data_IF_749771245480
#
_entry.id   IF_749771245480
#
_cell.length_a   1.000
_cell.length_b   1.000
_cell.length_c   1.000
_cell.angle_alpha   90.00
_cell.angle_beta   90.00
_cell.angle_gamma   90.00
#
_symmetry.space_group_name_H-M   'P 1'
#
loop_
_entity.id
_entity.type
_entity.pdbx_description
1 polymer ?
#
# COMPACT_ATOMS: atom_id res chain seq x y z
N UNK A 1 -13.65 -32.39 -9.97
CA UNK A 1 -14.23 -32.52 -11.04
C UNK A 1 -13.34 -32.54 -11.86
N UNK A 2 -13.04 -34.24 -13.01
CA UNK A 2 -11.73 -34.03 -14.28
C UNK A 2 -12.04 -32.73 -14.73
N UNK A 3 -10.91 -32.64 -15.59
CA UNK A 3 -11.59 -31.60 -16.49
C UNK A 3 -10.51 -32.89 -18.04
N UNK A 4 -10.75 -32.45 -18.87
CA UNK A 4 -10.34 -32.68 -19.78
C UNK A 4 -10.32 -32.21 -21.26
N UNK A 5 -8.60 -31.67 -22.03
CA UNK A 5 -8.64 -30.59 -23.05
C UNK A 5 -8.64 -31.71 -24.50
N UNK A 6 -8.75 -31.43 -25.54
CA UNK A 6 -8.44 -31.42 -26.75
C UNK A 6 -8.31 -30.41 -27.90
N UNK A 7 -7.36 -30.65 -28.79
CA UNK A 7 -7.22 -29.76 -29.57
C UNK A 7 -8.67 -29.95 -31.12
N UNK A 8 -8.75 -28.62 -31.12
CA UNK A 8 -9.83 -29.03 -32.43
C UNK A 8 -9.65 -27.80 -33.33
N UNK A 9 -9.58 -28.22 -34.34
CA UNK A 9 -9.43 -26.92 -35.72
C UNK A 9 -8.44 -26.11 -35.29
N UNK A 10 -7.12 -26.33 -34.63
CA UNK A 10 -6.18 -25.85 -33.80
C UNK A 10 -6.40 -25.26 -32.90
N UNK A 11 -7.49 -25.33 -31.91
CA UNK A 11 -8.06 -24.30 -30.91
C UNK A 11 -8.07 -25.14 -29.48
N UNK A 12 -7.40 -25.13 -28.73
CA UNK A 12 -7.34 -26.09 -27.03
C UNK A 12 -8.88 -25.79 -26.88
N UNK A 13 -9.30 -26.39 -26.46
CA UNK A 13 -10.96 -26.90 -25.78
C UNK A 13 -10.59 -27.62 -24.33
N UNK A 14 -10.82 -26.82 -23.46
CA UNK A 14 -11.23 -27.84 -21.98
C UNK A 14 -12.10 -27.70 -21.62
N UNK A 15 -12.99 -29.01 -21.10
CA UNK A 15 -14.28 -29.03 -20.83
C UNK A 15 -14.32 -30.12 -19.70
N UNK A 16 -15.22 -29.93 -18.79
CA UNK A 16 -15.66 -31.45 -17.48
C UNK A 16 -16.39 -32.31 -18.74
N UNK A 17 -16.03 -33.84 -18.38
CA UNK A 17 -16.62 -35.05 -18.86
C UNK A 17 -17.90 -35.03 -19.20
N UNK A 18 -18.47 -34.82 -18.00
CA UNK A 18 -20.08 -33.83 -18.18
C UNK A 18 -20.74 -33.07 -19.40
N UNK A 19 -20.10 -32.34 -20.28
CA UNK A 19 -20.45 -31.24 -21.21
C UNK A 19 -19.51 -31.89 -21.74
N UNK A 20 -18.57 -33.06 -22.14
CA UNK A 20 -18.42 -33.52 -23.62
C UNK A 20 -19.60 -34.55 -24.11
N UNK A 21 -19.25 -34.30 -25.74
CA UNK A 21 -20.37 -35.29 -26.48
C UNK A 21 -19.57 -35.64 -27.72
N UNK A 22 -19.00 -37.20 -27.85
CA UNK A 22 -18.50 -37.45 -28.47
C UNK A 22 -19.43 -38.22 -29.66
N UNK A 23 -19.12 -38.05 -31.30
CA UNK A 23 -19.92 -38.36 -32.13
C UNK A 23 -19.00 -39.17 -32.83
N UNK A 24 -19.21 -40.51 -32.62
CA UNK A 24 -18.93 -41.76 -33.89
C UNK A 24 -19.82 -42.36 -34.71
N UNK A 25 -19.57 -42.46 -35.88
CA UNK A 25 -20.41 -42.67 -37.09
C UNK A 25 -21.98 -42.47 -36.91
N UNK A 26 -22.58 -41.30 -36.54
CA UNK A 26 -23.82 -41.21 -36.59
C UNK A 26 -24.21 -41.28 -35.08
N UNK A 27 -23.46 -41.98 -34.31
CA UNK A 27 -23.91 -41.79 -33.32
C UNK A 27 -23.58 -41.04 -31.96
N UNK A 28 -24.62 -40.22 -31.12
CA UNK A 28 -24.14 -39.73 -30.17
C UNK A 28 -23.93 -40.06 -28.49
N UNK A 29 -22.38 -40.04 -28.11
CA UNK A 29 -22.34 -40.41 -26.42
C UNK A 29 -22.38 -39.39 -25.82
N UNK A 30 -23.34 -39.77 -24.63
CA UNK A 30 -23.68 -38.34 -24.05
C UNK A 30 -23.01 -39.23 -22.59
N UNK A 31 -21.98 -38.12 -21.32
CA UNK A 31 -21.46 -38.53 -20.45
C UNK A 31 -20.45 -40.03 -20.95
N UNK A 32 -19.25 -39.22 -21.77
CA UNK A 32 -18.65 -40.64 -22.08
C UNK A 32 -18.08 -40.98 -20.76
N UNK A 33 -17.62 -42.45 -21.06
CA UNK A 33 -16.24 -43.06 -20.20
C UNK A 33 -14.86 -42.35 -20.20
N UNK A 34 -14.08 -42.54 -19.74
CA UNK A 34 -12.51 -42.41 -19.28
C UNK A 34 -11.98 -42.56 -20.61
N UNK A 35 -11.99 -44.05 -20.49
CA UNK A 35 -11.30 -44.83 -21.94
C UNK A 35 -11.99 -44.59 -23.72
N UNK A 36 -13.15 -43.65 -23.57
CA UNK A 36 -14.16 -42.99 -24.18
C UNK A 36 -13.27 -41.90 -24.58
N UNK A 37 -13.01 -40.68 -23.84
CA UNK A 37 -12.66 -39.82 -23.90
C UNK A 37 -11.39 -39.71 -24.05
N UNK A 38 -10.34 -40.38 -24.05
CA UNK A 38 -8.87 -40.76 -24.45
C UNK A 38 -9.19 -41.35 -25.98
N UNK A 39 -9.86 -42.59 -25.93
CA UNK A 39 -9.59 -42.97 -27.44
C UNK A 39 -10.13 -41.87 -28.69
N UNK A 40 -11.14 -40.70 -28.44
CA UNK A 40 -12.01 -39.61 -29.03
C UNK A 40 -10.21 -38.55 -29.03
N UNK A 41 -9.51 -38.76 -28.62
CA UNK A 41 -8.33 -38.19 -27.92
C UNK A 41 -8.56 -36.79 -27.42
N UNK A 42 -9.60 -36.82 -26.43
CA UNK A 42 -9.62 -36.00 -24.86
C UNK A 42 -8.07 -36.59 -24.22
N UNK A 43 -7.29 -35.51 -23.58
CA UNK A 43 -6.71 -36.20 -22.80
C UNK A 43 -6.98 -35.03 -21.23
N UNK A 44 -6.64 -35.82 -20.49
CA UNK A 44 -6.69 -35.10 -18.68
C UNK A 44 -6.06 -34.04 -18.60
N UNK A 45 -6.82 -32.90 -18.44
CA UNK A 45 -6.07 -31.56 -18.04
C UNK A 45 -5.68 -31.12 -16.97
N UNK A 46 -4.24 -31.70 -16.53
CA UNK A 46 -3.50 -30.94 -15.56
C UNK A 46 -3.56 -29.68 -15.67
N UNK A 47 -4.06 -29.38 -14.42
CA UNK A 47 -3.52 -27.52 -14.60
C UNK A 47 -2.66 -27.72 -13.85
N UNK A 48 -1.81 -26.01 -14.29
CA UNK A 48 -0.15 -26.19 -14.06
C UNK A 48 -0.27 -25.55 -12.98
N UNK A 49 -0.08 -25.89 -11.78
CA UNK A 49 0.12 -25.70 -10.66
C UNK A 49 1.35 -24.30 -10.71
N UNK A 50 1.13 -23.09 -10.48
CA UNK A 50 1.94 -21.65 -10.90
C UNK A 50 2.49 -21.81 -9.66
N UNK A 51 3.58 -21.69 -9.48
CA UNK A 51 4.57 -21.50 -8.52
C UNK A 51 5.80 -20.56 -8.62
N UNK A 52 5.19 -19.31 -7.77
CA UNK A 52 5.94 -18.26 -8.41
C UNK A 52 7.91 -18.31 -8.11
N UNK A 53 8.07 -17.54 -9.12
CA UNK A 53 9.52 -17.81 -9.22
C UNK A 53 9.85 -16.67 -7.64
N UNK A 54 11.72 -17.07 -6.94
CA UNK A 54 11.87 -16.01 -6.12
C UNK A 54 12.07 -14.61 -6.26
N UNK A 55 12.29 -13.92 -7.55
CA UNK A 55 12.16 -12.67 -7.51
C UNK A 55 10.83 -12.14 -7.69
N UNK A 56 9.82 -12.76 -8.20
CA UNK A 56 8.09 -12.73 -7.71
C UNK A 56 7.87 -12.71 -6.60
N UNK A 57 8.18 -13.61 -5.88
CA UNK A 57 8.06 -13.45 -4.43
C UNK A 57 9.33 -12.11 -3.36
N UNK A 58 10.29 -12.26 -3.73
CA UNK A 58 10.86 -11.19 -3.44
C UNK A 58 10.33 -9.56 -3.49
N UNK A 59 9.78 -9.76 -4.80
CA UNK A 59 9.14 -7.89 -5.29
C UNK A 59 7.72 -8.01 -4.44
N UNK A 60 6.89 -9.03 -3.99
CA UNK A 60 5.86 -9.24 -3.04
C UNK A 60 6.29 -8.68 -2.06
N UNK A 61 7.03 -9.45 -1.59
CA UNK A 61 7.70 -9.01 0.05
C UNK A 61 8.00 -7.59 -0.38
N UNK A 62 8.72 -6.90 -0.93
CA UNK A 62 8.87 -5.52 -0.50
C UNK A 62 8.08 -4.74 -1.04
N UNK A 63 6.88 -5.03 -1.81
CA UNK A 63 5.43 -4.03 -1.78
C UNK A 63 4.85 -4.31 -0.58
N UNK A 64 5.23 -5.24 0.04
CA UNK A 64 4.02 -5.09 1.55
C UNK A 64 4.79 -4.51 2.49
N UNK A 65 6.31 -4.36 1.94
CA UNK A 65 7.27 -3.65 3.56
C UNK A 65 7.01 -2.35 2.66
N UNK A 66 6.64 -1.62 1.74
CA UNK A 66 6.57 -0.36 1.41
C UNK A 66 5.64 0.11 1.93
N UNK A 67 4.34 -0.82 1.69
CA UNK A 67 3.02 -0.84 2.29
C UNK A 67 2.76 -0.17 3.83
N UNK A 68 3.72 -1.31 4.78
CA UNK A 68 4.03 -1.23 6.04
C UNK A 68 5.18 0.03 6.66
N UNK A 69 5.83 0.91 5.70
CA UNK A 69 6.50 2.04 6.17
C UNK A 69 5.16 3.10 5.35
N UNK A 70 4.47 3.26 4.53
CA UNK A 70 3.64 4.36 4.48
C UNK A 70 2.42 3.93 5.57
N UNK A 71 1.95 3.07 5.93
CA UNK A 71 1.77 2.96 7.27
C UNK A 71 2.05 3.56 8.20
N UNK A 72 3.30 3.26 9.11
CA UNK A 72 3.90 4.03 9.82
C UNK A 72 3.88 5.29 9.36
N UNK A 73 4.60 5.72 8.27
CA UNK A 73 4.56 7.22 8.40
C UNK A 73 3.33 8.24 8.48
N UNK A 74 2.16 7.59 7.85
CA UNK A 74 0.84 7.77 8.32
C UNK A 74 0.43 7.58 9.55
N UNK A 75 0.90 7.15 10.61
CA UNK A 75 0.45 7.01 12.21
C UNK A 75 0.90 8.15 13.03
N UNK A 76 0.23 8.46 14.19
CA UNK A 76 0.16 8.89 15.25
C UNK A 76 1.82 8.64 16.00
N UNK A 77 2.13 7.55 15.33
CA UNK A 77 4.30 7.81 15.40
C UNK A 77 4.56 8.68 15.21
N UNK A 78 4.72 8.74 14.21
CA UNK A 78 5.49 9.66 13.04
C UNK A 78 4.75 11.19 12.62
N UNK A 79 3.15 11.37 12.75
CA UNK A 79 2.60 12.19 12.93
C UNK A 79 2.00 13.07 14.08
N UNK A 80 3.08 13.91 14.62
CA UNK A 80 2.74 14.11 15.95
C UNK A 80 3.32 15.50 16.38
N UNK A 81 2.93 16.60 16.67
CA UNK A 81 3.53 17.28 17.83
C UNK A 81 2.95 17.54 19.18
N UNK A 82 3.56 18.33 20.22
CA UNK A 82 2.96 18.68 21.29
C UNK A 82 2.95 19.81 21.28
N UNK A 83 1.32 20.69 22.14
CA UNK A 83 1.37 21.65 22.33
C UNK A 83 1.09 21.38 24.06
N UNK A 84 1.68 22.20 24.81
CA UNK A 84 1.74 21.47 26.32
C UNK A 84 2.20 19.83 26.57
N UNK A 85 1.33 19.49 27.13
CA UNK A 85 0.96 17.69 26.75
C UNK A 85 -0.21 17.22 25.82
N UNK A 86 -0.72 18.29 25.36
CA UNK A 86 -1.50 17.83 24.40
C UNK A 86 -0.96 17.44 23.05
N UNK A 87 -1.14 16.00 22.58
CA UNK A 87 -0.72 15.83 21.32
C UNK A 87 -0.96 16.13 19.63
N UNK A 88 -0.95 16.83 19.12
CA UNK A 88 -1.73 17.56 17.92
C UNK A 88 -1.21 16.91 16.44
N UNK A 89 -1.59 16.89 15.01
CA UNK A 89 -1.45 16.93 14.33
C UNK A 89 -2.06 18.04 13.01
N UNK A 90 -1.34 18.67 12.14
CA UNK A 90 -1.70 19.62 11.61
C UNK A 90 -1.87 19.20 10.22
N UNK A 91 -2.32 18.35 9.21
CA UNK A 91 -2.29 17.99 7.71
C UNK A 91 -1.33 19.32 6.99
N UNK A 92 -1.03 18.77 5.60
CA UNK A 92 -0.40 19.93 5.15
C UNK A 92 -1.45 20.86 4.50
N UNK A 93 -2.58 20.91 4.40
CA UNK A 93 -3.93 21.81 3.90
C UNK A 93 -4.29 22.44 5.26
N UNK A 94 -4.45 22.06 6.86
CA UNK A 94 -4.30 23.07 7.61
C UNK A 94 -3.24 24.14 8.30
N UNK A 95 -2.20 23.40 7.76
CA UNK A 95 -1.18 24.09 7.70
C UNK A 95 -0.48 25.03 7.28
N UNK A 96 -0.97 25.00 5.86
CA UNK A 96 -1.39 26.04 4.97
C UNK A 96 -2.13 27.09 4.76
N UNK A 97 -3.49 26.84 5.31
CA UNK A 97 -4.66 27.15 5.93
C UNK A 97 -4.00 28.58 7.23
N UNK A 98 -3.59 27.45 7.99
CA UNK A 98 -3.11 28.31 9.23
C UNK A 98 -2.09 29.73 9.06
N UNK A 99 -1.18 29.40 7.94
CA UNK A 99 -0.20 30.45 7.65
C UNK A 99 -0.89 31.44 6.79
N UNK A 100 -1.65 31.35 5.95
CA UNK A 100 -2.59 32.12 5.65
C UNK A 100 -3.48 32.91 6.16
N UNK A 101 -3.90 32.35 7.54
CA UNK A 101 -4.52 33.35 8.57
C UNK A 101 -3.57 33.90 9.53
N UNK A 102 -2.76 33.74 9.61
CA UNK A 102 -1.41 33.82 10.78
C UNK A 102 -0.88 35.24 9.74
N UNK A 103 -0.65 35.21 8.24
CA UNK A 103 -0.23 36.67 7.87
C UNK A 103 -1.31 37.60 7.39
N UNK A 104 -2.73 37.51 7.32
CA UNK A 104 -3.82 38.30 7.52
C UNK A 104 -3.83 38.59 8.91
N UNK A 105 -3.98 38.48 10.56
CA UNK A 105 -4.05 38.56 11.46
C UNK A 105 -3.02 39.48 11.87
N UNK A 106 -1.41 39.43 11.32
CA UNK A 106 -0.75 40.20 11.67
C UNK A 106 -0.73 41.56 10.72
N UNK A 107 -0.99 41.46 9.67
CA UNK A 107 -1.61 42.34 8.46
C UNK A 107 -2.56 43.56 9.01
N UNK A 108 -3.71 42.87 9.65
CA UNK A 108 -4.46 43.61 10.52
C UNK A 108 -4.48 43.70 11.80
N UNK A 109 -2.82 43.92 12.46
CA UNK A 109 -2.09 44.49 13.48
C UNK A 109 -2.48 43.25 14.67
N UNK A 110 -2.98 42.70 14.50
CA UNK A 110 -3.01 41.24 15.31
C UNK A 110 -1.42 41.34 16.42
N UNK A 111 -1.39 40.85 17.57
CA UNK A 111 -0.56 40.19 18.14
C UNK A 111 -0.40 38.98 18.65
N UNK A 112 -2.46 38.51 18.93
CA UNK A 112 -2.00 36.82 19.15
C UNK A 112 -2.96 36.70 18.31
N UNK A 113 -3.00 34.75 18.39
CA UNK A 113 -4.22 34.03 17.74
C UNK A 113 -4.61 32.91 18.39
N UNK A 114 -5.62 32.30 17.81
CA UNK A 114 -5.83 31.06 19.09
C UNK A 114 -6.70 30.29 18.11
N UNK A 115 -5.85 28.88 17.82
CA UNK A 115 -5.46 28.01 17.10
C UNK A 115 -6.82 26.93 18.03
N UNK A 116 -7.74 26.31 17.39
CA UNK A 116 -8.92 25.44 17.91
C UNK A 116 -8.42 24.09 17.39
N UNK A 117 -8.28 23.00 18.15
CA UNK A 117 -8.25 21.74 18.06
C UNK A 117 -8.61 21.00 18.71
N UNK A 118 -10.03 19.99 18.18
CA UNK A 118 -10.28 19.24 19.25
C UNK A 118 -11.27 19.85 19.99
N UNK A 119 -12.05 21.31 19.77
CA UNK A 119 -12.47 21.58 20.97
C UNK A 119 -11.82 22.77 21.96
N UNK A 120 -10.82 22.39 21.83
CA UNK A 120 -9.24 23.00 23.08
C UNK A 120 -8.52 24.02 22.73
N UNK A 121 -8.91 25.25 23.17
CA UNK A 121 -8.72 26.83 22.35
C UNK A 121 -6.63 26.61 22.80
N UNK A 122 -6.27 26.85 21.94
CA UNK A 122 -5.00 27.02 22.14
C UNK A 122 -4.15 28.56 21.93
N UNK A 123 -4.27 29.33 23.12
CA UNK A 123 -3.85 31.04 22.78
C UNK A 123 -2.47 31.28 22.95
N UNK A 124 -1.84 31.80 21.31
CA UNK A 124 -0.22 31.95 20.97
C UNK A 124 -0.41 33.12 20.71
N UNK A 125 0.94 34.00 20.73
CA UNK A 125 1.53 34.95 20.34
C UNK A 125 1.58 34.63 19.08
N UNK A 126 1.40 35.03 17.94
CA UNK A 126 1.43 35.09 16.09
C UNK A 126 2.77 34.99 15.67
N UNK A 127 3.42 35.65 16.53
CA UNK A 127 5.11 35.19 16.15
C UNK A 127 5.68 33.99 16.62
N UNK A 128 4.65 33.67 17.64
CA UNK A 128 5.65 32.37 18.32
C UNK A 128 4.52 30.97 17.52
N UNK A 129 3.54 31.57 17.12
CA UNK A 129 2.31 30.58 16.20
C UNK A 129 3.03 30.56 14.37
N UNK A 130 3.60 31.45 14.21
CA UNK A 130 4.46 31.28 12.89
C UNK A 130 5.84 30.75 13.22
N UNK A 131 6.21 30.35 14.46
CA UNK A 131 7.66 29.48 13.88
C UNK A 131 7.45 28.07 14.50
N UNK A 132 6.24 27.95 15.47
CA UNK A 132 5.68 26.71 15.63
C UNK A 132 5.18 26.22 14.21
N UNK A 133 4.80 26.64 12.67
CA UNK A 133 4.28 26.24 12.14
C UNK A 133 4.98 25.98 10.84
N UNK A 134 6.39 26.85 10.97
CA UNK A 134 7.73 26.59 10.13
C UNK A 134 8.30 25.33 10.71
N UNK A 135 8.88 25.03 12.25
CA UNK A 135 9.23 23.75 12.63
C UNK A 135 8.31 22.67 12.37
N UNK A 136 7.23 22.84 12.27
CA UNK A 136 6.09 21.56 12.04
C UNK A 136 6.64 21.29 10.18
N UNK A 137 6.60 22.45 9.87
CA UNK A 137 6.53 21.97 8.01
C UNK A 137 8.27 21.03 7.84
N UNK A 138 9.06 21.64 8.74
CA UNK A 138 10.43 21.08 8.52
C UNK A 138 10.66 19.77 8.91
N UNK A 139 9.94 19.63 10.26
CA UNK A 139 9.63 18.16 10.96
C UNK A 139 8.95 17.08 9.78
N UNK A 140 7.99 17.73 9.07
CA UNK A 140 7.03 16.84 8.69
C UNK A 140 7.86 16.74 7.09
N UNK A 141 8.63 17.62 6.26
CA UNK A 141 9.70 17.83 5.14
C UNK A 141 11.15 16.27 5.43
N UNK A 142 11.30 16.36 6.90
CA UNK A 142 12.56 15.62 7.09
C UNK A 142 11.92 13.90 7.49
N UNK A 143 10.41 13.77 8.22
CA UNK A 143 9.83 12.82 7.94
C UNK A 143 9.63 11.54 6.78
N UNK A 144 9.01 12.88 5.87
CA UNK A 144 8.81 12.58 4.61
C UNK A 144 9.97 11.78 3.78
N UNK A 145 11.05 12.68 4.20
CA UNK A 145 12.45 12.18 3.09
C UNK A 145 12.85 11.06 4.07
N UNK A 146 12.68 10.94 5.16
CA UNK A 146 13.35 9.16 6.01
C UNK A 146 12.79 8.70 5.21
N UNK A 147 11.13 8.49 4.91
CA UNK A 147 10.03 7.29 4.55
C UNK A 147 10.63 7.15 2.99
N UNK A 148 11.08 8.08 1.94
CA UNK A 148 11.50 8.08 1.09
C UNK A 148 12.90 6.93 0.40
N UNK A 149 13.86 7.24 1.86
CA UNK A 149 15.66 6.74 1.77
C UNK A 149 14.81 5.22 2.13
N UNK A 150 13.91 5.49 3.21
CA UNK A 150 13.32 3.55 3.42
C UNK A 150 13.32 2.89 2.24
N UNK A 151 11.97 3.74 1.43
CA UNK A 151 11.30 3.08 0.20
C UNK A 151 12.72 2.54 -0.63
N UNK A 152 13.55 3.53 -1.04
CA UNK A 152 14.68 3.51 -2.00
C UNK A 152 15.38 2.18 -1.52
N UNK A 153 15.87 2.07 -0.02
CA UNK A 153 16.48 1.35 0.65
C UNK A 153 16.06 -0.13 0.34
N UNK A 154 14.61 -0.59 0.61
CA UNK A 154 14.25 -1.73 -0.05
C UNK A 154 14.13 -2.35 -1.16
N UNK A 155 13.86 -0.88 -2.29
CA UNK A 155 13.62 -1.25 -3.57
C UNK A 155 15.39 -1.82 -3.69
N UNK A 156 16.42 -1.76 -3.26
CA UNK A 156 18.01 -1.82 -3.56
C UNK A 156 18.22 -3.36 -2.71
N UNK A 157 17.19 -3.92 -1.50
CA UNK A 157 17.62 -4.96 -1.28
C UNK A 157 17.54 -6.03 -2.15
N UNK A 158 18.31 -7.53 -2.51
CA UNK A 158 18.02 -8.25 -3.48
C UNK A 158 18.12 -9.83 -2.74
N UNK A 159 17.72 -9.58 -1.35
CA UNK A 159 17.49 -10.91 -0.76
C UNK A 159 16.60 -10.99 0.56
N UNK A 160 15.41 -11.83 0.29
CA UNK A 160 14.59 -12.10 1.20
C UNK A 160 14.78 -12.02 2.81
N UNK A 161 15.93 -12.37 3.23
CA UNK A 161 16.20 -12.40 4.51
C UNK A 161 17.06 -10.66 5.16
N UNK A 162 17.39 -10.20 4.16
CA UNK A 162 17.82 -8.76 4.38
C UNK A 162 16.74 -7.99 4.44
N UNK A 163 15.87 -8.12 3.39
CA UNK A 163 14.26 -7.41 4.05
C UNK A 163 13.37 -7.82 4.97
N UNK A 164 13.40 -9.33 5.05
CA UNK A 164 12.55 -9.31 6.70
C UNK A 164 12.85 -8.65 8.29
N UNK A 165 14.87 -8.88 7.95
CA UNK A 165 15.32 -7.90 8.75
C UNK A 165 15.24 -6.56 8.88
N UNK A 166 15.02 -5.62 7.70
CA UNK A 166 14.83 -4.13 7.89
C UNK A 166 13.79 -3.47 8.96
N UNK A 167 14.81 -2.53 9.13
CA UNK A 167 13.89 -2.02 10.28
C UNK A 167 13.94 -0.51 9.59
N UNK A 168 12.70 0.08 9.38
CA UNK A 168 12.27 1.44 9.19
C UNK A 168 11.80 2.29 9.63
N UNK A 169 11.73 1.43 11.23
CA UNK A 169 11.05 2.66 12.30
C UNK A 169 12.02 3.68 12.51
N UNK A 170 13.32 3.64 12.35
CA UNK A 170 14.62 4.48 12.55
C UNK A 170 14.96 5.71 11.68
N UNK A 171 15.47 6.72 12.00
CA UNK A 171 15.75 7.69 11.32
C UNK A 171 14.81 8.92 11.25
N UNK A 172 13.72 8.76 11.64
CA UNK A 172 12.62 9.95 12.21
C UNK A 172 13.04 10.67 12.99
N UNK A 173 12.77 12.09 13.06
CA UNK A 173 13.18 12.90 13.70
C UNK A 173 12.02 13.06 15.27
N UNK A 174 12.69 13.31 16.14
CA UNK A 174 11.82 13.67 17.23
C UNK A 174 10.62 14.30 17.07
N UNK A 175 9.44 13.94 17.96
CA UNK A 175 8.32 14.64 17.53
C UNK A 175 8.42 16.03 18.22
N UNK A 176 8.34 17.45 17.70
CA UNK A 176 8.32 18.88 18.37
C UNK A 176 7.30 18.56 19.73
N UNK A 177 7.80 19.40 20.40
CA UNK A 177 7.49 20.14 21.99
C UNK A 177 7.14 21.32 22.09
N UNK A 178 6.19 22.34 21.98
CA UNK A 178 6.06 23.80 22.02
C UNK A 178 5.57 23.72 23.32
#
# INVERSE_FOLDING_TARGET
MKLYEKIIDGKQHCKPANKIVIIKDGMQTINPTEEMLLEDGWVEHIPVQYEPTEEEILNREKEYKIDEILRYDSSNEVNGFYIDDQELWFDKATRVGLKLRFDAEIASGKTNTTIWYEGTPFNLELANALQMLNDIELYASACYDNTQAHIASINAIEDIKTLKNYDYRTGYPKKLRF
#
